data_IF_663382970507
#
_entry.id   IF_663382970507
#
_cell.length_a   1.000
_cell.length_b   1.000
_cell.length_c   1.000
_cell.angle_alpha   90.00
_cell.angle_beta   90.00
_cell.angle_gamma   90.00
#
_symmetry.space_group_name_H-M   'P 1'
#
loop_
_entity.id
_entity.type
_entity.pdbx_description
1 polymer ?
#
# COMPACT_ATOMS: atom_id res chain seq x y z
N UNK A 1 24.93 16.43 4.80
CA UNK A 1 24.28 15.89 6.27
C UNK A 1 22.98 17.32 6.46
N UNK A 2 22.65 18.26 5.24
CA UNK A 2 21.37 18.65 5.59
C UNK A 2 20.33 18.48 4.59
N UNK A 3 20.20 18.02 3.82
CA UNK A 3 19.38 16.83 2.42
C UNK A 3 19.14 15.61 3.45
N UNK A 4 19.83 14.70 4.01
CA UNK A 4 19.11 13.15 4.89
C UNK A 4 18.28 14.33 5.96
N UNK A 5 18.66 15.11 6.70
CA UNK A 5 17.55 15.91 7.17
C UNK A 5 16.16 15.85 6.82
N UNK A 6 16.68 16.72 5.68
CA UNK A 6 15.29 17.25 5.08
C UNK A 6 14.85 15.90 4.15
N UNK A 7 15.07 14.70 3.68
CA UNK A 7 14.33 13.66 3.29
C UNK A 7 14.12 13.57 4.64
N UNK A 8 14.29 13.02 5.20
CA UNK A 8 13.53 12.32 6.55
C UNK A 8 12.67 13.32 7.23
N UNK A 9 12.33 14.05 7.36
CA UNK A 9 11.51 15.07 7.60
C UNK A 9 10.36 14.98 6.84
N UNK A 10 10.60 14.83 5.05
CA UNK A 10 9.77 15.18 4.31
C UNK A 10 8.94 14.04 4.48
N UNK A 11 9.85 12.71 4.43
CA UNK A 11 8.68 11.34 4.71
C UNK A 11 7.74 11.14 6.15
N UNK A 12 8.47 11.74 7.05
CA UNK A 12 7.57 11.67 8.12
C UNK A 12 6.23 12.54 8.16
N UNK A 13 6.52 13.42 7.02
CA UNK A 13 5.05 14.38 7.07
C UNK A 13 4.19 14.47 5.97
N UNK A 14 4.52 12.99 5.55
CA UNK A 14 3.74 12.25 3.93
C UNK A 14 2.91 11.42 4.79
N UNK A 15 1.30 11.26 4.55
CA UNK A 15 0.62 10.39 5.09
C UNK A 15 0.10 9.12 4.54
N UNK A 16 1.13 8.67 3.20
CA UNK A 16 1.48 7.63 2.61
C UNK A 16 2.67 6.52 3.55
N UNK A 17 2.38 5.45 4.46
CA UNK A 17 3.16 4.52 4.71
C UNK A 17 4.42 4.63 3.69
N UNK A 18 5.52 4.45 4.35
CA UNK A 18 6.99 4.50 3.82
C UNK A 18 7.92 3.51 4.62
N UNK A 19 8.71 2.68 4.01
CA UNK A 19 9.38 1.41 4.87
C UNK A 19 10.81 1.05 4.08
N UNK A 20 11.82 0.58 4.36
CA UNK A 20 12.60 0.12 3.67
C UNK A 20 12.57 -1.62 4.67
N UNK A 21 13.07 -2.19 3.87
CA UNK A 21 12.95 -4.30 4.41
C UNK A 21 14.21 -4.57 3.74
N UNK A 22 15.44 -4.81 4.37
CA UNK A 22 16.30 -5.82 3.81
C UNK A 22 16.20 -6.86 3.10
N UNK A 23 16.77 -7.66 2.73
CA UNK A 23 16.93 -8.93 1.33
C UNK A 23 16.57 -10.19 2.90
N UNK A 24 16.80 -9.94 4.06
CA UNK A 24 16.44 -10.42 4.75
C UNK A 24 15.18 -10.58 5.85
N UNK A 25 14.34 -9.53 4.85
CA UNK A 25 12.87 -9.32 5.42
C UNK A 25 13.06 -8.84 6.62
N UNK A 26 13.96 -7.99 7.35
CA UNK A 26 13.64 -7.24 8.51
C UNK A 26 13.31 -5.72 8.44
N UNK A 27 13.24 -5.22 9.06
CA UNK A 27 12.59 -3.47 8.99
C UNK A 27 13.67 -2.91 9.51
N UNK A 28 14.26 -2.18 8.21
CA UNK A 28 15.81 -0.91 8.71
C UNK A 28 15.23 0.54 8.50
N UNK A 29 14.13 0.44 7.60
CA UNK A 29 13.28 2.09 7.91
C UNK A 29 11.94 2.18 7.97
N UNK A 30 10.98 3.02 8.48
CA UNK A 30 9.69 3.31 8.73
C UNK A 30 9.10 4.58 9.01
N UNK A 31 8.55 5.02 8.15
CA UNK A 31 8.14 6.26 8.37
C UNK A 31 7.29 6.53 9.71
N UNK A 32 6.78 7.92 9.89
CA UNK A 32 5.57 8.22 11.11
C UNK A 32 4.37 7.42 10.88
N UNK A 33 3.86 7.57 9.54
CA UNK A 33 2.82 6.96 9.09
C UNK A 33 2.95 5.35 9.31
N UNK A 34 3.64 4.92 8.90
CA UNK A 34 3.44 3.57 8.74
C UNK A 34 3.99 2.93 10.37
N UNK A 35 4.71 3.81 11.26
CA UNK A 35 4.36 3.11 12.09
C UNK A 35 2.84 2.89 12.88
N UNK A 36 2.25 4.64 12.70
CA UNK A 36 0.90 4.49 13.32
C UNK A 36 -0.14 3.97 13.10
N UNK A 37 0.17 3.35 11.29
CA UNK A 37 -1.38 2.42 11.00
C UNK A 37 -1.04 0.75 11.19
N UNK A 38 0.31 0.42 11.87
CA UNK A 38 0.47 -0.83 12.48
C UNK A 38 0.70 -0.85 14.02
N UNK A 39 0.70 0.73 14.33
CA UNK A 39 0.44 0.33 15.94
C UNK A 39 1.92 0.33 16.85
N UNK A 40 2.54 0.06 16.22
CA UNK A 40 4.06 0.27 16.54
C UNK A 40 5.44 0.94 16.87
N UNK A 41 6.17 1.29 17.81
CA UNK A 41 6.76 2.36 18.17
C UNK A 41 8.02 1.98 17.56
N UNK A 42 8.79 3.20 16.62
CA UNK A 42 9.71 2.82 16.33
C UNK A 42 11.63 1.84 16.71
N UNK A 43 11.53 1.96 17.83
CA UNK A 43 12.49 1.16 18.85
C UNK A 43 11.94 -0.14 18.68
N UNK A 44 10.78 -0.68 18.18
CA UNK A 44 10.39 -2.32 18.50
C UNK A 44 10.53 -2.72 17.01
N UNK A 45 10.24 -1.66 16.01
CA UNK A 45 10.29 -1.57 14.57
C UNK A 45 11.68 -2.01 13.91
N UNK A 46 12.18 -1.52 14.05
CA UNK A 46 13.19 -1.12 12.94
C UNK A 46 14.77 -2.13 13.52
N UNK A 47 15.20 -3.28 12.80
CA UNK A 47 16.06 -3.53 12.96
C UNK A 47 15.57 -5.14 14.16
N UNK A 48 14.46 -5.23 14.44
CA UNK A 48 13.92 -6.37 15.16
C UNK A 48 12.46 -6.79 14.81
N UNK A 49 11.84 -6.50 14.04
CA UNK A 49 10.84 -6.84 13.29
C UNK A 49 11.10 -7.72 11.55
N UNK A 50 10.42 -8.65 11.60
CA UNK A 50 10.49 -8.91 10.41
C UNK A 50 9.05 -8.57 9.58
N UNK A 51 8.77 -8.84 8.09
CA UNK A 51 7.94 -8.45 7.26
C UNK A 51 7.37 -9.48 7.96
N UNK A 52 7.33 -11.07 8.18
CA UNK A 52 6.17 -11.70 8.90
C UNK A 52 5.82 -11.38 9.67
N UNK A 53 6.09 -11.43 10.91
CA UNK A 53 6.21 -11.10 12.20
C UNK A 53 4.94 -9.80 11.99
N UNK A 54 5.17 -8.88 11.27
CA UNK A 54 4.46 -7.46 11.15
C UNK A 54 3.32 -7.79 10.51
N UNK A 55 2.92 -8.61 9.06
CA UNK A 55 2.09 -8.71 8.39
C UNK A 55 1.06 -9.82 9.01
N UNK A 56 1.91 -10.77 9.97
CA UNK A 56 1.05 -11.91 10.26
C UNK A 56 0.00 -12.91 9.66
N UNK A 57 -1.23 -13.21 9.31
CA UNK A 57 -1.89 -13.72 8.51
C UNK A 57 -1.88 -13.07 7.19
N UNK A 58 -1.57 -11.27 7.02
CA UNK A 58 -1.30 -11.65 5.02
C UNK A 58 0.16 -11.23 5.16
N UNK A 59 1.37 -12.31 5.44
CA UNK A 59 2.20 -12.71 4.98
C UNK A 59 1.96 -13.61 3.73
N UNK A 60 1.29 -14.27 3.85
CA UNK A 60 1.08 -15.28 2.27
C UNK A 60 0.03 -14.53 1.44
N UNK A 61 -0.35 -13.65 1.80
CA UNK A 61 -1.09 -12.72 0.04
C UNK A 61 0.12 -11.71 0.21
N UNK A 62 0.74 -11.80 0.75
CA UNK A 62 2.06 -10.67 0.14
C UNK A 62 3.35 -11.43 -0.54
N UNK A 63 3.34 -12.60 -0.22
CA UNK A 63 4.36 -13.73 -0.54
C UNK A 63 4.78 -13.43 -1.79
N UNK A 64 3.93 -13.43 -2.72
CA UNK A 64 4.08 -13.35 -4.66
C UNK A 64 4.81 -12.32 -4.77
N UNK A 65 3.88 -10.53 -4.17
CA UNK A 65 4.96 -9.60 -4.31
C UNK A 65 6.34 -9.39 -3.71
N UNK A 66 6.49 -9.81 -2.35
CA UNK A 66 7.76 -9.68 -1.82
C UNK A 66 9.08 -10.36 -2.90
N UNK A 67 8.51 -11.66 -3.05
CA UNK A 67 9.29 -13.03 -4.02
C UNK A 67 9.56 -12.11 -5.36
N UNK A 68 8.38 -11.41 -5.85
CA UNK A 68 8.82 -10.56 -7.33
C UNK A 68 9.96 -9.26 -6.87
N UNK A 69 9.75 -8.49 -5.55
CA UNK A 69 10.48 -7.42 -5.60
C UNK A 69 11.92 -8.30 -5.44
N UNK A 70 12.02 -9.19 -4.72
CA UNK A 70 13.44 -10.07 -4.53
C UNK A 70 13.91 -10.67 -5.44
N UNK A 71 13.02 -10.84 -6.35
CA UNK A 71 13.43 -11.02 -7.87
C UNK A 71 14.22 -10.09 -8.97
N UNK A 72 13.92 -8.82 -8.24
CA UNK A 72 14.19 -7.33 -8.65
C UNK A 72 13.33 -6.81 -9.79
N UNK A 73 11.87 -7.39 -9.37
CA UNK A 73 10.86 -6.15 -10.20
C UNK A 73 10.13 -6.06 -9.65
N UNK A 74 9.85 -4.64 -10.11
CA UNK A 74 8.77 -3.77 -9.41
C UNK A 74 7.48 -4.13 -9.27
N UNK A 75 6.89 -4.08 -8.25
CA UNK A 75 5.23 -4.78 -7.59
C UNK A 75 4.20 -3.77 -7.39
N UNK A 76 3.25 -3.79 -8.07
CA UNK A 76 2.17 -3.12 -7.83
C UNK A 76 1.12 -3.50 -7.35
N UNK A 77 0.13 -3.29 -6.46
CA UNK A 77 -1.19 -4.11 -6.27
C UNK A 77 -2.08 -3.62 -4.73
N UNK A 78 -2.87 -3.57 -4.96
CA UNK A 78 -4.06 -3.21 -4.05
C UNK A 78 -4.19 -4.73 -2.93
N UNK A 79 -4.40 -3.88 -1.87
CA UNK A 79 -4.61 -4.49 -0.86
C UNK A 79 -5.93 -3.94 0.59
N UNK A 80 -6.41 -4.67 1.53
CA UNK A 80 -7.11 -3.86 1.99
C UNK A 80 -5.72 -4.15 3.83
N UNK A 81 -6.04 -3.32 4.63
CA UNK A 81 -5.35 -3.41 5.88
C UNK A 81 -5.95 -2.95 7.18
N UNK A 82 -6.62 -3.22 8.34
CA UNK A 82 -6.98 -3.27 9.43
C UNK A 82 -5.98 -2.33 10.00
N UNK A 83 -6.94 -1.23 10.44
CA UNK A 83 -5.88 -0.51 11.41
C UNK A 83 -6.10 -0.72 12.96
N UNK A 84 -5.10 -0.10 13.39
CA UNK A 84 -5.55 -0.61 15.34
C UNK A 84 -7.09 -0.19 16.03
N UNK A 85 -7.48 0.34 15.11
CA UNK A 85 -9.00 0.81 15.71
C UNK A 85 -10.02 -0.19 14.66
N UNK A 86 -9.62 -1.37 14.16
CA UNK A 86 -10.58 -1.94 13.22
C UNK A 86 -10.80 -1.51 12.19
N UNK A 87 -10.86 -0.68 11.77
CA UNK A 87 -11.48 -0.08 10.50
C UNK A 87 -10.30 -0.32 9.58
N UNK A 88 -11.46 -0.99 8.03
CA UNK A 88 -10.41 -1.43 7.23
C UNK A 88 -10.48 -0.21 6.29
N UNK A 89 -9.22 -0.17 5.46
CA UNK A 89 -8.40 1.12 4.19
C UNK A 89 -8.16 0.18 3.51
N UNK A 90 -8.38 0.71 2.71
CA UNK A 90 -8.60 0.55 1.03
C UNK A 90 -6.64 1.08 0.82
N UNK A 91 -6.00 0.25 0.01
CA UNK A 91 -4.71 1.05 0.02
C UNK A 91 -3.77 0.25 -1.40
N UNK A 92 -3.57 0.86 -2.35
CA UNK A 92 -2.42 0.65 -3.32
C UNK A 92 -1.50 0.22 -2.90
N UNK A 93 -0.61 -0.79 -2.73
CA UNK A 93 1.09 -0.75 -2.12
C UNK A 93 1.86 -1.07 -3.58
N UNK A 94 3.50 -0.47 -3.14
CA UNK A 94 4.02 -0.36 -3.86
C UNK A 94 5.34 -1.10 -3.57
N UNK A 95 6.17 -2.24 -4.09
CA UNK A 95 7.31 -2.41 -3.76
C UNK A 95 8.55 -2.19 -4.74
N UNK A 96 9.37 -1.51 -4.68
CA UNK A 96 10.49 -1.28 -5.83
C UNK A 96 11.89 -1.66 -5.18
N UNK A 97 13.09 -2.82 -6.01
CA UNK A 97 13.58 -3.40 -5.49
C UNK A 97 14.90 -2.36 -5.47
N UNK A 98 15.71 -2.29 -4.23
CA UNK A 98 17.44 -1.95 -3.94
C UNK A 98 18.37 -2.21 -4.66
N UNK A 99 18.51 -2.11 -5.92
CA UNK A 99 19.31 -3.19 -6.51
C UNK A 99 20.80 -2.24 -6.71
N UNK A 100 22.01 -2.68 -5.97
CA UNK A 100 23.64 -2.32 -6.32
C UNK A 100 24.24 -3.26 -6.81
N UNK A 101 25.03 -2.90 -7.75
CA UNK A 101 25.96 -3.78 -8.72
C UNK A 101 25.18 -5.53 -8.94
N UNK A 102 23.84 -5.23 -9.36
CA UNK A 102 23.29 -6.51 -9.20
C UNK A 102 22.87 -6.98 -8.52
N UNK A 103 22.66 -6.61 -7.49
CA UNK A 103 22.46 -7.23 -6.37
C UNK A 103 21.69 -6.74 -5.61
N UNK A 104 20.59 -7.73 -5.20
CA UNK A 104 19.18 -6.79 -4.36
C UNK A 104 19.50 -6.68 -2.79
N UNK A 105 19.67 -5.65 -2.33
CA UNK A 105 19.70 -5.03 -0.90
C UNK A 105 18.64 -5.58 -0.36
N UNK A 106 17.30 -5.27 -0.87
CA UNK A 106 16.43 -4.93 0.46
C UNK A 106 14.70 -4.53 -0.90
N UNK A 107 14.21 -3.51 -0.69
CA UNK A 107 13.34 -2.89 -1.16
C UNK A 107 12.76 -1.65 0.00
N UNK A 108 12.04 -0.86 -1.31
CA UNK A 108 11.37 0.25 -0.83
C UNK A 108 9.82 0.03 -0.44
N UNK A 109 8.96 0.14 0.27
CA UNK A 109 7.78 0.32 -0.02
C UNK A 109 7.14 1.38 0.45
N UNK A 110 5.90 1.79 -0.54
CA UNK A 110 5.22 2.80 -0.35
C UNK A 110 3.57 2.18 -0.24
N UNK A 111 2.86 2.92 0.25
CA UNK A 111 1.29 2.28 0.51
C UNK A 111 0.39 3.76 0.78
N UNK A 112 -0.13 4.14 -0.62
CA UNK A 112 -1.51 4.98 -0.18
C UNK A 112 -2.72 4.47 -0.03
N UNK A 113 -3.18 5.26 0.90
CA UNK A 113 -4.58 5.67 1.38
C UNK A 113 -4.94 5.83 -0.55
N UNK A 114 -6.49 4.64 -0.61
CA UNK A 114 -7.27 4.59 -1.96
C UNK A 114 -8.53 4.68 -1.63
N UNK A 115 -8.91 4.88 -0.32
CA UNK A 115 -10.31 4.96 0.21
C UNK A 115 -11.47 5.61 -0.75
N UNK A 116 -10.91 7.48 -0.65
CA UNK A 116 -11.78 8.49 -1.49
C UNK A 116 -11.35 7.87 -2.96
N UNK A 117 -11.11 7.14 -3.59
CA UNK A 117 -10.75 6.65 -5.12
C UNK A 117 -11.72 5.55 -5.01
N UNK A 118 -11.78 4.72 -4.24
CA UNK A 118 -12.26 3.75 -4.08
C UNK A 118 -14.58 4.14 -3.89
N UNK A 119 -14.72 5.02 -3.44
CA UNK A 119 -15.63 5.63 -3.06
C UNK A 119 -16.19 5.95 -3.83
N UNK A 120 -15.79 7.11 -4.53
CA UNK A 120 -15.91 7.78 -5.73
C UNK A 120 -16.68 7.08 -7.50
N UNK A 121 -15.34 6.11 -7.39
CA UNK A 121 -15.24 4.73 -8.29
C UNK A 121 -16.81 4.12 -8.09
N UNK A 122 -17.39 3.64 -6.46
CA UNK A 122 -18.74 3.30 -6.66
C UNK A 122 -19.78 3.70 -6.99
N UNK A 123 -19.52 5.13 -6.42
CA UNK A 123 -20.31 5.96 -6.74
C UNK A 123 -20.99 6.35 -8.01
N UNK A 124 -19.90 6.35 -8.90
CA UNK A 124 -19.70 7.06 -10.09
C UNK A 124 -20.51 5.50 -11.54
N UNK A 125 -20.01 4.53 -10.55
CA UNK A 125 -20.58 3.17 -11.01
C UNK A 125 -22.33 2.64 -10.41
N UNK A 126 -22.38 3.20 -9.44
CA UNK A 126 -23.98 3.20 -9.36
C UNK A 126 -25.13 4.43 -10.31
N UNK A 127 -23.86 5.40 -10.41
CA UNK A 127 -24.67 6.43 -11.58
C UNK A 127 -24.96 6.04 -12.73
N UNK A 128 -23.88 5.70 -13.24
CA UNK A 128 -23.81 4.81 -14.64
C UNK A 128 -25.00 3.30 -14.33
N UNK A 129 -25.29 2.67 -13.64
CA UNK A 129 -26.10 1.37 -13.93
C UNK A 129 -27.74 2.60 -13.60
N UNK A 130 -27.86 3.51 -13.07
CA UNK A 130 -29.02 4.14 -12.65
C UNK A 130 -29.52 4.78 -14.17
N UNK A 131 -28.07 5.23 -15.37
CA UNK A 131 -28.43 5.83 -16.68
C UNK A 131 -28.95 4.91 -17.65
N UNK A 132 -28.12 3.82 -17.34
CA UNK A 132 -28.16 2.48 -18.48
C UNK A 132 -29.48 2.06 -18.31
N UNK A 133 -30.15 1.75 -16.97
CA UNK A 133 -31.16 1.29 -16.87
C UNK A 133 -32.61 2.49 -17.56
N UNK A 134 -32.61 3.65 -17.18
CA UNK A 134 -33.46 4.59 -17.84
C UNK A 134 -33.46 4.73 -19.59
N UNK A 135 -32.18 4.76 -19.84
CA UNK A 135 -31.77 4.77 -21.48
C UNK A 135 -32.38 3.44 -21.65
N UNK A 136 -32.44 1.81 -21.35
CA UNK A 136 -32.99 1.08 -21.91
C UNK A 136 -34.89 1.32 -21.27
N UNK A 137 -35.42 1.80 -20.71
CA UNK A 137 -36.88 1.84 -19.70
C UNK A 137 -37.19 3.09 -21.63
N UNK A 138 -36.60 3.95 -21.80
CA UNK A 138 -36.67 5.12 -22.92
C UNK A 138 -37.02 4.36 -24.27
N UNK A 139 -35.70 3.31 -24.69
CA UNK A 139 -36.16 2.69 -26.18
C UNK A 139 -37.13 1.82 -25.98
N UNK A 140 -37.90 0.84 -24.92
CA UNK A 140 -38.48 0.21 -24.78
C UNK A 140 -40.14 0.93 -25.07
N UNK A 141 -40.59 2.37 -24.58
CA UNK A 141 -41.49 3.01 -24.71
C UNK A 141 -41.54 3.11 -26.01
N UNK A 142 -40.53 3.64 -26.61
CA UNK A 142 -40.39 4.21 -28.27
C UNK A 142 -40.87 3.18 -29.24
N UNK A 143 -40.30 1.77 -28.68
CA UNK A 143 -40.75 1.18 -29.69
C UNK A 143 -42.05 0.23 -29.70
N UNK A 144 -42.95 0.56 -28.91
CA UNK A 144 -44.40 0.68 -28.80
C UNK A 144 -45.25 1.71 -29.06
#
# INVERSE_FOLDING_TARGET
>A
METASLAHSVVNHISAMIAYWDRDLVCRYANASYLEWFGKKSEDMIGKITLRELLGPLYEKNLPYIEGVLGGEAQTFEREITLPNGKPKYTLANYYPDIVDGQILGFFVHVADINDVKLLQKELSKSNDVINQQNKLLATLQMS
#
